data_IF_512909012798
#
_entry.id   IF_512909012798
#
_cell.length_a   1.000
_cell.length_b   1.000
_cell.length_c   1.000
_cell.angle_alpha   90.00
_cell.angle_beta   90.00
_cell.angle_gamma   90.00
#
_symmetry.space_group_name_H-M   'P 1'
#
loop_
_entity.id
_entity.type
_entity.pdbx_description
1 polymer ?
2 polymer ?
3 polymer ?
#
loop_
_entity_poly.entity_id
_entity_poly.type
_entity_poly.pdbx_seq_one_letter_code
_entity_poly.pdbx_strand_id
1 'polydeoxyribonucleotide' '(DA)(DC)(DT)(DG)(DT)(DC)(DA)(DT)(DA)(DA)(DA)(DT)(DC)(DT)(DG)(DT)' ?
2 'polydeoxyribonucleotide' '(DA)(DC)(DA)(DG)(DA)(DT)(DT)(DT)(DA)(DT)(DG)(DA)(DC)(DA)(DG)(DT)' ?
#
# COMPACT_ATOMS: atom_id res chain seq x y z
N UNK C 1 21.26 -0.76 -13.03
CA UNK C 1 21.33 0.63 -12.49
C UNK C 1 20.84 0.76 -11.05
N UNK C 2 21.18 1.88 -10.37
CA UNK C 2 20.84 2.11 -8.98
C UNK C 2 19.81 3.22 -8.80
N UNK C 3 19.58 4.06 -9.83
CA UNK C 3 18.47 5.01 -9.87
C UNK C 3 17.11 4.31 -9.83
N UNK C 4 16.14 4.81 -9.04
CA UNK C 4 14.85 4.17 -8.87
C UNK C 4 13.93 4.38 -10.07
N UNK C 5 12.96 3.46 -10.28
CA UNK C 5 12.11 3.42 -11.43
C UNK C 5 10.67 3.18 -10.98
N UNK C 6 9.77 4.07 -11.41
CA UNK C 6 8.31 3.96 -11.42
C UNK C 6 7.71 2.55 -11.55
N UNK C 7 6.65 2.26 -10.76
CA UNK C 7 5.89 1.03 -10.86
C UNK C 7 4.53 1.42 -11.42
N UNK C 8 4.10 0.82 -12.56
CA UNK C 8 2.80 1.11 -13.14
C UNK C 8 2.02 -0.17 -13.38
N UNK C 9 0.87 -0.34 -12.72
CA UNK C 9 0.10 -1.56 -12.79
C UNK C 9 -1.38 -1.24 -12.66
N UNK C 10 -2.24 -1.84 -13.52
CA UNK C 10 -3.70 -1.68 -13.49
C UNK C 10 -4.22 -0.24 -13.39
N UNK C 11 -3.65 0.70 -14.18
CA UNK C 11 -4.05 2.10 -14.15
C UNK C 11 -3.52 2.92 -13.00
N UNK C 12 -2.65 2.36 -12.15
CA UNK C 12 -2.08 3.04 -10.99
C UNK C 12 -0.58 3.11 -11.15
N UNK C 13 0.01 4.32 -11.01
CA UNK C 13 1.45 4.53 -11.16
C UNK C 13 2.06 5.18 -9.94
N UNK C 14 3.14 4.58 -9.40
CA UNK C 14 3.83 5.05 -8.21
C UNK C 14 5.30 5.24 -8.54
N UNK C 15 5.85 6.44 -8.28
CA UNK C 15 7.24 6.78 -8.54
C UNK C 15 7.96 6.90 -7.19
N UNK C 16 8.88 6.00 -6.83
CA UNK C 16 9.58 6.05 -5.54
C UNK C 16 10.50 7.25 -5.41
N UNK C 17 11.05 7.78 -6.53
CA UNK C 17 11.99 8.90 -6.47
C UNK C 17 11.27 10.19 -6.14
N UNK C 18 10.11 10.44 -6.78
CA UNK C 18 9.41 11.70 -6.62
C UNK C 18 8.42 11.68 -5.47
N UNK C 19 8.16 10.48 -4.91
CA UNK C 19 7.13 10.22 -3.90
C UNK C 19 5.73 10.51 -4.44
N UNK C 20 5.45 10.06 -5.67
CA UNK C 20 4.30 10.51 -6.42
C UNK C 20 3.43 9.34 -6.84
N UNK C 21 2.15 9.36 -6.43
CA UNK C 21 1.17 8.33 -6.76
C UNK C 21 0.15 8.95 -7.68
N UNK C 22 -0.15 8.30 -8.83
CA UNK C 22 -1.11 8.80 -9.79
C UNK C 22 -1.99 7.65 -10.22
N UNK C 23 -3.29 7.92 -10.49
CA UNK C 23 -4.22 6.94 -11.00
C UNK C 23 -4.78 7.48 -12.30
N UNK C 24 -4.59 6.77 -13.42
CA UNK C 24 -5.00 7.20 -14.75
C UNK C 24 -4.32 8.47 -15.22
N UNK C 25 -3.08 8.72 -14.75
CA UNK C 25 -2.30 9.93 -14.96
C UNK C 25 -2.92 11.19 -14.35
N UNK C 26 -3.59 11.03 -13.20
CA UNK C 26 -4.11 12.11 -12.37
C UNK C 26 -3.65 11.85 -10.94
N UNK C 27 -3.06 12.77 -10.19
CA UNK C 27 -2.41 12.47 -8.92
C UNK C 27 -3.36 12.06 -7.80
N UNK C 28 -2.83 11.31 -6.82
CA UNK C 28 -3.47 11.00 -5.55
C UNK C 28 -2.52 11.44 -4.46
N UNK C 29 -3.06 11.72 -3.26
CA UNK C 29 -2.28 12.38 -2.21
C UNK C 29 -2.33 11.58 -0.92
N UNK C 30 -1.17 11.36 -0.27
CA UNK C 30 -1.10 10.58 0.95
C UNK C 30 0.18 10.87 1.73
N UNK C 31 0.15 10.57 3.05
CA UNK C 31 1.30 10.68 3.92
C UNK C 31 2.37 9.61 3.72
N UNK C 32 3.50 9.71 4.41
CA UNK C 32 4.68 8.90 4.10
C UNK C 32 4.58 7.48 4.62
N UNK C 33 3.89 7.21 5.75
CA UNK C 33 3.62 5.84 6.23
C UNK C 33 2.69 5.12 5.27
N UNK C 34 1.68 5.83 4.73
CA UNK C 34 0.75 5.35 3.73
C UNK C 34 1.44 5.04 2.41
N UNK C 35 2.38 5.92 1.96
CA UNK C 35 3.20 5.68 0.79
C UNK C 35 4.10 4.46 0.92
N UNK C 36 4.77 4.27 2.07
CA UNK C 36 5.62 3.11 2.30
C UNK C 36 4.85 1.78 2.33
N UNK C 37 3.66 1.76 2.97
CA UNK C 37 2.78 0.61 2.93
C UNK C 37 2.28 0.28 1.52
N UNK C 38 1.90 1.31 0.73
CA UNK C 38 1.55 1.15 -0.66
C UNK C 38 2.70 0.66 -1.53
N UNK C 39 3.93 1.18 -1.33
CA UNK C 39 5.13 0.71 -1.99
C UNK C 39 5.44 -0.75 -1.69
N UNK C 40 5.31 -1.18 -0.42
CA UNK C 40 5.44 -2.57 -0.02
C UNK C 40 4.40 -3.47 -0.67
N UNK C 41 3.11 -3.07 -0.68
CA UNK C 41 2.06 -3.80 -1.37
C UNK C 41 2.22 -3.86 -2.89
N UNK C 42 2.58 -2.76 -3.57
CA UNK C 42 2.78 -2.75 -5.02
C UNK C 42 4.03 -3.48 -5.48
N UNK C 43 5.03 -3.66 -4.58
CA UNK C 43 6.18 -4.52 -4.88
C UNK C 43 5.90 -5.97 -4.56
N UNK C 44 4.79 -6.26 -3.84
CA UNK C 44 4.38 -7.62 -3.51
C UNK C 44 2.89 -7.92 -3.75
N UNK C 45 2.35 -7.88 -4.97
CA UNK C 45 0.98 -8.32 -5.23
C UNK C 45 0.87 -9.83 -5.21
N UNK C 46 -0.31 -10.36 -4.81
CA UNK C 46 -0.63 -11.77 -4.73
C UNK C 46 0.14 -12.50 -3.62
N UNK C 47 0.16 -11.92 -2.41
CA UNK C 47 0.71 -12.58 -1.24
C UNK C 47 0.01 -12.08 0.02
N UNK C 48 -0.27 -12.96 0.99
CA UNK C 48 -0.92 -12.59 2.24
C UNK C 48 0.12 -12.18 3.27
N UNK C 49 -0.15 -11.06 3.97
CA UNK C 49 0.71 -10.50 5.00
C UNK C 49 -0.11 -10.31 6.24
N UNK C 50 0.36 -10.85 7.38
CA UNK C 50 -0.20 -10.56 8.69
C UNK C 50 0.19 -9.17 9.14
N UNK C 51 -0.51 -8.63 10.17
CA UNK C 51 -0.20 -7.32 10.72
C UNK C 51 1.21 -7.25 11.29
N UNK C 52 1.73 -8.36 11.84
CA UNK C 52 3.12 -8.52 12.24
C UNK C 52 4.14 -8.34 11.12
N UNK C 53 3.91 -8.93 9.93
CA UNK C 53 4.80 -8.77 8.79
C UNK C 53 4.83 -7.34 8.29
N UNK C 54 3.64 -6.69 8.22
CA UNK C 54 3.50 -5.29 7.88
C UNK C 54 4.18 -4.37 8.89
N UNK C 55 4.07 -4.64 10.20
CA UNK C 55 4.81 -3.90 11.23
C UNK C 55 6.32 -4.00 11.08
N UNK C 56 6.89 -5.22 10.89
CA UNK C 56 8.32 -5.39 10.70
C UNK C 56 8.86 -4.73 9.42
N UNK C 57 8.15 -4.86 8.28
CA UNK C 57 8.55 -4.20 7.05
C UNK C 57 8.33 -2.69 7.02
N UNK C 58 7.14 -2.17 7.40
CA UNK C 58 6.79 -0.78 7.10
C UNK C 58 7.12 0.14 8.25
N UNK C 59 6.63 -0.18 9.47
CA UNK C 59 6.91 0.58 10.67
C UNK C 59 8.35 0.38 11.12
N UNK C 60 8.85 -0.87 11.11
CA UNK C 60 10.20 -1.25 11.52
C UNK C 60 10.19 -2.31 12.59
N UNK C 61 11.28 -3.10 12.64
CA UNK C 61 11.47 -4.22 13.55
C UNK C 61 11.52 -3.84 15.03
N UNK C 62 12.24 -2.75 15.36
CA UNK C 62 12.49 -2.34 16.72
C UNK C 62 11.57 -1.18 17.11
N UNK C 63 10.62 -0.85 16.22
CA UNK C 63 9.59 0.17 16.42
C UNK C 63 8.39 -0.50 17.06
N UNK C 64 7.73 0.19 18.01
CA UNK C 64 6.67 -0.40 18.81
C UNK C 64 5.40 0.45 18.83
N UNK C 65 4.27 -0.22 18.49
CA UNK C 65 2.91 0.29 18.51
C UNK C 65 2.03 -0.94 18.68
N UNK C 66 0.70 -0.74 18.82
CA UNK C 66 -0.28 -1.80 18.79
C UNK C 66 -0.54 -2.31 17.37
N UNK C 67 -1.05 -3.55 17.23
CA UNK C 67 -1.38 -4.18 15.97
C UNK C 67 -2.47 -3.42 15.22
N UNK C 68 -3.35 -2.72 15.95
CA UNK C 68 -4.47 -2.01 15.37
C UNK C 68 -4.12 -0.58 14.95
N UNK C 69 -2.82 -0.18 15.04
CA UNK C 69 -2.29 0.91 14.23
C UNK C 69 -2.35 0.59 12.74
N UNK C 70 -2.13 -0.69 12.36
CA UNK C 70 -2.22 -1.15 10.98
C UNK C 70 -3.62 -0.97 10.40
N UNK C 71 -4.68 -1.34 11.15
CA UNK C 71 -6.08 -1.21 10.78
C UNK C 71 -6.50 0.22 10.41
N UNK C 72 -6.10 1.20 11.25
CA UNK C 72 -6.32 2.62 11.02
C UNK C 72 -5.58 3.13 9.79
N UNK C 73 -4.32 2.71 9.59
CA UNK C 73 -3.55 3.06 8.41
C UNK C 73 -4.07 2.41 7.13
N UNK C 74 -4.58 1.17 7.18
CA UNK C 74 -5.29 0.51 6.09
C UNK C 74 -6.55 1.28 5.67
N UNK C 75 -7.33 1.80 6.64
CA UNK C 75 -8.45 2.70 6.37
C UNK C 75 -8.01 3.99 5.70
N UNK C 76 -6.92 4.62 6.17
CA UNK C 76 -6.34 5.81 5.56
C UNK C 76 -5.84 5.59 4.14
N UNK C 77 -5.18 4.43 3.86
CA UNK C 77 -4.78 4.03 2.53
C UNK C 77 -5.95 3.77 1.59
N UNK C 78 -7.00 3.03 2.02
CA UNK C 78 -8.22 2.86 1.26
C UNK C 78 -8.94 4.16 0.97
N UNK C 79 -9.07 5.06 1.97
CA UNK C 79 -9.66 6.38 1.83
C UNK C 79 -8.94 7.24 0.79
N UNK C 80 -7.59 7.17 0.76
CA UNK C 80 -6.74 7.79 -0.23
C UNK C 80 -6.90 7.27 -1.66
N UNK C 81 -7.10 5.93 -1.85
CA UNK C 81 -7.14 5.34 -3.17
C UNK C 81 -8.57 5.21 -3.69
N UNK C 82 -9.58 5.46 -2.83
CA UNK C 82 -10.99 5.44 -3.17
C UNK C 82 -11.42 6.43 -4.25
N UNK C 83 -11.06 7.72 -4.32
CA UNK C 83 -11.51 8.59 -5.39
C UNK C 83 -10.72 8.32 -6.66
N UNK C 84 -9.60 7.60 -6.54
CA UNK C 84 -8.81 7.10 -7.67
C UNK C 84 -9.24 5.74 -8.13
N UNK C 85 -10.29 5.15 -7.53
CA UNK C 85 -10.88 3.89 -7.98
C UNK C 85 -10.07 2.65 -7.67
N UNK C 86 -9.07 2.74 -6.77
CA UNK C 86 -8.11 1.66 -6.56
C UNK C 86 -8.07 1.12 -5.13
N UNK C 87 -9.00 1.52 -4.24
CA UNK C 87 -9.20 0.92 -2.93
C UNK C 87 -9.44 -0.60 -2.94
N UNK C 88 -10.14 -1.12 -3.96
CA UNK C 88 -10.55 -2.52 -4.07
C UNK C 88 -9.44 -3.54 -4.32
N UNK C 89 -8.22 -3.08 -4.69
CA UNK C 89 -7.01 -3.91 -4.71
C UNK C 89 -6.57 -4.36 -3.33
N UNK C 90 -6.75 -3.46 -2.33
CA UNK C 90 -6.39 -3.64 -0.93
C UNK C 90 -7.45 -4.47 -0.20
N UNK C 91 -7.21 -5.78 -0.04
CA UNK C 91 -8.18 -6.75 0.41
C UNK C 91 -7.84 -7.35 1.76
N UNK C 92 -8.84 -7.95 2.44
CA UNK C 92 -8.77 -8.35 3.84
C UNK C 92 -8.91 -9.85 3.99
N UNK C 93 -8.00 -10.46 4.76
CA UNK C 93 -8.03 -11.87 5.10
C UNK C 93 -8.36 -11.95 6.60
N UNK C 94 -9.61 -12.28 6.93
CA UNK C 94 -10.11 -12.33 8.30
C UNK C 94 -9.41 -13.38 9.15
N UNK C 95 -8.92 -12.97 10.34
CA UNK C 95 -8.19 -13.82 11.27
C UNK C 95 -6.73 -13.99 10.96
N UNK C 96 -6.20 -13.27 9.94
CA UNK C 96 -4.81 -13.39 9.52
C UNK C 96 -4.22 -12.05 9.19
N UNK C 97 -4.78 -11.31 8.20
CA UNK C 97 -4.15 -10.07 7.77
C UNK C 97 -4.75 -9.50 6.52
N UNK C 98 -3.90 -9.10 5.57
CA UNK C 98 -4.30 -8.35 4.40
C UNK C 98 -3.55 -8.87 3.16
N UNK C 99 -4.04 -8.54 1.95
CA UNK C 99 -3.50 -9.00 0.69
C UNK C 99 -3.69 -7.89 -0.34
N UNK C 100 -2.80 -7.77 -1.34
CA UNK C 100 -2.90 -6.80 -2.42
C UNK C 100 -3.02 -7.58 -3.72
N UNK C 101 -3.86 -7.13 -4.65
CA UNK C 101 -4.15 -7.92 -5.83
C UNK C 101 -4.50 -7.02 -6.99
N UNK C 102 -4.14 -7.42 -8.22
CA UNK C 102 -4.53 -6.73 -9.46
C UNK C 102 -6.03 -6.67 -9.69
N UNK C 103 -6.75 -7.76 -9.34
CA UNK C 103 -8.18 -7.82 -9.46
C UNK C 103 -8.76 -8.81 -8.46
N UNK C 104 -8.40 -10.11 -8.57
CA UNK C 104 -8.99 -11.20 -7.83
C UNK C 104 -8.12 -11.61 -6.62
#
# INVERSE_FOLDING_TARGET
>C
MAVEEVIEMQGLSLDPTSHRVMAGEEPLEMGPTEFKLLHFFMTHPERVYSREQLLNHVWGTNVYVEDRTVDVHIRRLRKALEPGGHDRMVQTVRGTGYRFSTRF
#
